data_IF_950655420603
#
_entry.id   IF_950655420603
#
_cell.length_a   1.000
_cell.length_b   1.000
_cell.length_c   1.000
_cell.angle_alpha   90.00
_cell.angle_beta   90.00
_cell.angle_gamma   90.00
#
_symmetry.space_group_name_H-M   'P 1'
#
loop_
_entity.id
_entity.type
_entity.pdbx_description
1 polymer ?
#
# COMPACT_ATOMS: atom_id res chain seq x y z
N UNK A 1 3.66 -13.89 -9.11
CA UNK A 1 5.73 -14.14 -8.73
C UNK A 1 4.84 -14.09 -7.35
N UNK A 2 5.68 -15.28 -6.55
CA UNK A 2 5.57 -15.54 -5.16
C UNK A 2 5.81 -14.22 -4.38
N UNK A 3 5.60 -13.82 -3.09
CA UNK A 3 6.28 -13.45 -2.12
C UNK A 3 7.50 -13.35 -1.71
N UNK A 4 7.82 -15.30 -1.22
CA UNK A 4 9.01 -15.69 -1.24
C UNK A 4 10.53 -14.96 -2.26
N UNK A 5 9.82 -15.08 -3.85
CA UNK A 5 10.67 -14.79 -4.84
C UNK A 5 11.58 -13.33 -4.96
N UNK A 6 10.62 -12.46 -3.68
CA UNK A 6 11.39 -10.95 -3.29
C UNK A 6 12.96 -11.43 -2.62
N UNK A 7 13.37 -12.28 -1.98
CA UNK A 7 14.37 -12.73 -1.76
C UNK A 7 15.76 -12.27 -2.94
N UNK A 8 15.07 -12.17 -4.33
CA UNK A 8 16.16 -11.58 -5.36
C UNK A 8 16.42 -10.45 -5.31
N UNK A 9 15.11 -9.66 -4.55
CA UNK A 9 15.04 -8.19 -4.74
C UNK A 9 15.63 -7.56 -3.66
N UNK A 10 16.08 -8.27 -2.74
CA UNK A 10 16.78 -7.22 -1.36
C UNK A 10 18.40 -7.04 -1.99
N UNK A 11 18.61 -5.48 -1.48
CA UNK A 11 20.10 -4.96 -1.67
C UNK A 11 20.46 -4.49 -0.48
N UNK A 12 19.38 -3.93 0.80
CA UNK A 12 19.95 -3.43 2.08
C UNK A 12 19.54 -4.16 3.17
N UNK A 13 20.57 -4.02 4.26
CA UNK A 13 19.65 -5.08 5.33
C UNK A 13 18.15 -4.67 5.86
N UNK A 14 17.73 -3.52 5.73
CA UNK A 14 16.07 -2.89 5.68
C UNK A 14 15.57 -3.70 4.88
N UNK A 15 16.38 -3.81 3.63
CA UNK A 15 14.62 -5.15 2.86
C UNK A 15 15.07 -6.41 3.31
N UNK A 16 15.89 -7.10 4.36
CA UNK A 16 15.61 -8.33 5.00
C UNK A 16 14.93 -8.11 6.19
N UNK A 17 15.27 -6.81 6.79
CA UNK A 17 14.15 -7.18 7.83
C UNK A 17 12.50 -6.75 7.64
N UNK A 18 11.95 -6.29 6.31
CA UNK A 18 11.09 -6.32 5.83
C UNK A 18 10.12 -7.63 5.30
N UNK A 19 11.57 -7.92 4.56
CA UNK A 19 11.16 -9.26 3.88
C UNK A 19 11.12 -10.47 4.99
N UNK A 20 11.79 -10.35 5.92
CA UNK A 20 12.23 -11.70 7.00
C UNK A 20 10.68 -11.44 7.66
N UNK A 21 10.08 -10.42 7.68
CA UNK A 21 8.73 -10.28 8.37
C UNK A 21 7.79 -10.59 7.17
N UNK A 22 7.88 -10.60 6.24
CA UNK A 22 6.55 -10.87 5.36
C UNK A 22 5.72 -11.86 4.75
N UNK A 23 7.65 -12.95 5.32
CA UNK A 23 7.72 -14.15 4.63
C UNK A 23 7.51 -15.25 5.55
N UNK A 24 6.89 -14.42 6.75
CA UNK A 24 6.09 -15.43 8.07
C UNK A 24 4.59 -15.56 7.35
N UNK A 25 3.97 -14.88 6.33
CA UNK A 25 2.96 -14.53 5.99
C UNK A 25 2.79 -15.02 4.95
N UNK A 26 2.08 -16.52 4.49
CA UNK A 26 1.58 -16.76 3.17
C UNK A 26 1.14 -15.74 2.11
N UNK A 27 1.39 -16.32 0.34
CA UNK A 27 1.01 -15.08 0.10
C UNK A 27 -0.66 -14.64 -0.08
N UNK A 28 -1.53 -15.75 0.19
CA UNK A 28 -2.94 -15.27 0.63
C UNK A 28 -3.09 -14.21 1.94
N UNK A 29 -2.50 -14.32 2.80
CA UNK A 29 -2.72 -13.57 4.00
C UNK A 29 -2.14 -12.16 3.67
N UNK A 30 -0.95 -11.47 3.24
CA UNK A 30 -0.72 -10.88 2.32
C UNK A 30 -1.33 -9.63 1.60
N UNK A 31 -1.99 -10.10 0.79
CA UNK A 31 -3.44 -9.86 -0.11
C UNK A 31 -4.07 -9.83 0.58
N UNK A 32 -5.12 -10.51 1.30
CA UNK A 32 -5.99 -10.40 2.25
C UNK A 32 -5.53 -9.22 3.32
N UNK A 33 -4.66 -8.91 3.87
CA UNK A 33 -3.98 -7.85 4.52
C UNK A 33 -4.17 -6.54 3.66
N UNK A 34 -3.84 -6.30 2.83
CA UNK A 34 -3.65 -5.34 1.44
C UNK A 34 -5.45 -4.77 1.20
N UNK A 35 -6.18 -5.53 0.95
CA UNK A 35 -7.56 -6.16 0.86
C UNK A 35 -8.43 -5.49 2.06
N UNK A 36 -7.90 -6.12 3.33
CA UNK A 36 -8.84 -5.66 4.19
C UNK A 36 -8.60 -4.39 4.91
N UNK A 37 -7.46 -3.98 4.97
CA UNK A 37 -6.94 -2.35 5.11
C UNK A 37 -7.45 -1.32 4.22
N UNK A 38 -8.01 -1.61 2.97
CA UNK A 38 -7.85 -0.82 1.76
C UNK A 38 -9.55 -0.77 1.95
N UNK A 39 -10.15 -1.40 2.36
CA UNK A 39 -11.68 -1.78 2.49
C UNK A 39 -11.99 -0.76 3.63
N UNK A 40 -11.50 -1.19 5.03
CA UNK A 40 -11.59 -0.83 6.23
C UNK A 40 -11.36 0.50 6.41
N UNK A 41 -10.31 1.17 5.41
CA UNK A 41 -9.94 2.16 5.40
C UNK A 41 -11.49 3.26 4.56
N UNK A 42 -11.62 2.69 3.63
CA UNK A 42 -12.46 3.59 2.61
C UNK A 42 -14.04 3.43 3.00
N UNK A 43 -14.01 2.18 3.89
CA UNK A 43 -15.80 2.22 4.71
C UNK A 43 -15.39 3.23 6.25
N UNK A 44 -14.19 3.21 6.64
CA UNK A 44 -13.99 3.72 7.81
C UNK A 44 -14.43 5.44 7.78
N UNK A 45 -13.91 6.23 6.86
CA UNK A 45 -14.16 7.26 6.38
C UNK A 45 -15.61 8.04 5.67
N UNK A 46 -16.22 9.13 6.11
CA UNK A 46 -17.39 9.43 5.65
C UNK A 46 -17.91 10.08 4.31
N UNK A 47 -17.46 9.55 3.29
CA UNK A 47 -16.86 9.92 2.25
C UNK A 47 -18.78 10.11 1.42
N UNK A 48 -18.70 11.71 0.30
CA UNK A 48 -19.54 11.84 -0.30
C UNK A 48 -19.75 11.13 -1.51
N UNK A 49 -21.25 10.81 -1.93
CA UNK A 49 -21.44 9.92 -3.32
C UNK A 49 -20.23 10.20 -4.08
N UNK A 50 -19.99 11.41 -4.76
CA UNK A 50 -19.16 11.23 -5.94
C UNK A 50 -17.75 10.90 -5.49
N UNK A 51 -17.47 11.07 -4.16
CA UNK A 51 -16.02 10.11 -3.87
C UNK A 51 -16.34 8.63 -3.64
N UNK A 52 -17.03 8.46 -3.59
CA UNK A 52 -17.91 6.99 -3.55
C UNK A 52 -17.42 6.29 -5.25
N UNK A 53 -18.42 6.87 -5.41
CA UNK A 53 -18.25 6.25 -7.23
C UNK A 53 -16.74 6.36 -7.71
N UNK A 54 -16.35 7.22 -7.56
CA UNK A 54 -14.85 7.98 -8.30
C UNK A 54 -13.81 6.70 -7.64
N UNK A 55 -13.85 6.43 -5.93
CA UNK A 55 -12.94 5.39 -5.64
C UNK A 55 -12.95 4.07 -6.36
N UNK A 56 -14.47 3.46 -6.91
CA UNK A 56 -14.65 2.53 -7.78
C UNK A 56 -14.26 2.44 -8.91
N UNK A 57 -14.53 3.71 -9.60
CA UNK A 57 -13.97 3.45 -10.98
C UNK A 57 -12.40 3.88 -10.95
N UNK A 58 -11.84 4.37 -10.03
CA UNK A 58 -10.27 4.32 -9.84
C UNK A 58 -9.24 3.34 -10.17
N UNK A 59 -10.51 2.62 -8.54
CA UNK A 59 -9.47 1.18 -8.42
C UNK A 59 -9.63 0.36 -9.72
N UNK A 60 -10.92 0.49 -10.29
CA UNK A 60 -11.34 -0.69 -11.73
C UNK A 60 -10.43 -0.36 -13.06
N UNK A 61 -9.95 1.15 -12.79
CA UNK A 61 -8.94 1.88 -13.73
C UNK A 61 -7.76 1.65 -13.62
N UNK A 62 -7.19 1.78 -12.43
CA UNK A 62 -5.70 1.29 -12.12
C UNK A 62 -5.16 0.23 -12.97
N UNK A 63 -4.00 0.35 -13.37
CA UNK A 63 -3.01 -0.25 -14.00
C UNK A 63 -1.95 -1.09 -13.46
N UNK A 64 -1.80 -1.85 -13.81
CA UNK A 64 -0.86 -2.95 -12.68
C UNK A 64 0.31 -2.38 -11.79
N UNK A 65 0.85 -1.88 -12.61
CA UNK A 65 1.85 -0.97 -11.80
C UNK A 65 1.32 0.15 -10.73
N UNK A 66 0.20 1.13 -11.14
CA UNK A 66 -0.62 1.98 -9.84
C UNK A 66 -1.10 0.83 -8.64
N UNK A 67 -1.71 0.19 -9.19
CA UNK A 67 -2.04 -0.91 -7.94
C UNK A 67 -1.11 -1.78 -7.57
N UNK A 68 -0.12 -1.67 -7.94
CA UNK A 68 1.40 -2.42 -7.28
C UNK A 68 1.83 -1.03 -6.11
N UNK A 69 2.33 -0.04 -6.89
CA UNK A 69 2.16 1.47 -5.83
C UNK A 69 1.39 1.08 -4.87
N UNK A 70 0.00 1.07 -4.87
CA UNK A 70 -0.71 1.25 -4.03
C UNK A 70 -0.71 0.17 -2.72
N UNK A 71 -0.65 -0.61 -3.22
CA UNK A 71 -0.42 -2.27 -2.67
C UNK A 71 0.47 -2.24 -1.49
N UNK A 72 2.01 -1.76 -2.39
CA UNK A 72 3.02 -1.41 -1.37
C UNK A 72 2.95 -0.79 -0.78
N UNK A 73 2.37 0.65 -0.96
CA UNK A 73 2.43 1.61 -0.05
C UNK A 73 1.67 0.77 1.18
N UNK A 74 0.26 0.27 1.34
CA UNK A 74 0.39 -0.63 2.39
C UNK A 74 1.01 -1.23 3.04
N UNK A 75 1.48 -2.49 2.54
CA UNK A 75 2.46 -3.77 2.66
C UNK A 75 3.28 -2.88 3.50
N UNK A 76 3.79 -1.84 3.40
CA UNK A 76 5.44 -1.18 4.00
C UNK A 76 4.74 -0.21 5.25
N UNK A 77 2.94 0.02 5.20
CA UNK A 77 2.96 0.99 6.76
C UNK A 77 3.06 0.83 7.66
N UNK A 78 2.68 -0.50 7.89
CA UNK A 78 3.35 -1.38 9.41
C UNK A 78 4.90 -0.56 9.85
N UNK A 79 5.79 -1.01 8.93
CA UNK A 79 7.12 -0.83 9.37
C UNK A 79 7.50 0.36 9.35
N UNK A 80 7.12 1.42 8.13
CA UNK A 80 7.25 3.09 8.81
C UNK A 80 6.42 3.36 10.08
N UNK A 81 5.62 3.01 10.34
CA UNK A 81 4.95 3.05 11.90
C UNK A 81 5.74 2.83 12.66
N UNK A 82 6.28 1.56 12.68
CA UNK A 82 7.40 0.61 13.51
C UNK A 82 8.18 1.93 13.88
N UNK A 83 9.04 2.50 12.84
CA UNK A 83 10.05 3.13 12.60
C UNK A 83 9.68 4.28 12.84
N UNK A 84 8.59 5.04 12.48
CA UNK A 84 8.31 6.70 13.35
C UNK A 84 7.84 6.21 14.98
N UNK A 85 7.28 5.82 15.22
CA UNK A 85 7.00 5.27 16.52
C UNK A 85 8.08 6.11 17.91
N UNK A 86 9.45 6.00 17.39
CA UNK A 86 10.36 6.29 17.92
C UNK A 86 10.59 7.98 18.06
N UNK A 87 9.44 8.51 17.20
CA UNK A 87 9.91 9.66 17.16
C UNK A 87 9.13 10.95 17.57
N UNK A 88 9.09 12.30 17.90
CA UNK A 88 8.11 13.29 18.21
C UNK A 88 7.08 13.27 16.89
N UNK A 89 5.61 13.73 17.29
CA UNK A 89 4.64 13.67 15.87
C UNK A 89 4.26 12.68 15.44
N UNK A 90 4.86 11.00 15.67
CA UNK A 90 4.88 10.63 14.52
C UNK A 90 3.05 9.89 14.06
N UNK A 91 2.36 10.22 15.02
CA UNK A 91 0.95 10.36 15.10
C UNK A 91 0.38 10.89 14.04
N UNK A 92 0.92 12.38 13.48
CA UNK A 92 0.37 12.99 12.95
C UNK A 92 0.83 12.66 11.50
N UNK A 93 2.10 12.17 11.52
CA UNK A 93 3.02 12.14 10.02
C UNK A 93 2.22 10.75 9.84
N UNK A 94 1.28 9.39 10.42
CA UNK A 94 0.90 7.97 9.92
C UNK A 94 -0.34 8.46 9.70
N UNK A 95 -1.26 9.55 10.58
CA UNK A 95 -2.56 9.89 9.84
C UNK A 95 -2.20 10.55 8.37
N UNK A 96 -1.66 11.26 8.13
CA UNK A 96 -1.19 11.89 6.89
C UNK A 96 -1.16 11.12 5.90
N UNK A 97 -0.13 10.21 6.54
CA UNK A 97 -0.13 8.79 5.14
C UNK A 97 -1.38 7.74 4.77
N UNK A 98 -2.12 7.64 5.99
CA UNK A 98 -3.47 7.21 5.41
C UNK A 98 -4.22 8.42 4.82
N UNK A 99 -4.30 9.36 4.83
CA UNK A 99 -5.20 10.59 3.93
C UNK A 99 -4.63 10.39 2.41
N UNK A 100 -3.54 10.92 2.19
CA UNK A 100 -2.81 10.60 1.17
C UNK A 100 -3.10 9.35 0.56
N UNK A 101 -3.16 8.54 1.17
CA UNK A 101 -3.47 6.89 0.18
C UNK A 101 -5.09 6.89 0.11
N UNK A 102 -5.97 7.67 1.09
CA UNK A 102 -7.25 7.80 0.85
C UNK A 102 -7.95 8.58 -0.07
N UNK A 103 -7.17 9.62 -0.56
CA UNK A 103 -7.04 11.00 -1.22
C UNK A 103 -6.91 10.50 -2.79
N UNK A 104 -5.87 9.36 -2.64
CA UNK A 104 -5.30 9.07 -3.97
C UNK A 104 -6.79 7.90 -4.16
N UNK A 105 -7.30 7.41 -3.66
CA UNK A 105 -8.11 6.32 -3.81
C UNK A 105 -9.30 7.16 -4.68
N UNK A 106 -10.18 8.10 -3.97
CA UNK A 106 -11.31 9.06 -4.38
C UNK A 106 -10.68 9.87 -5.07
N UNK A 107 -9.35 10.38 -5.75
CA UNK A 107 -9.39 11.34 -6.66
C UNK A 107 -9.29 12.92 -6.40
N UNK A 108 -9.32 12.86 -4.56
CA UNK A 108 -8.44 13.80 -4.02
C UNK A 108 -7.04 14.23 -4.26
N UNK A 109 -6.54 13.34 -4.06
CA UNK A 109 -4.47 13.40 -3.93
C UNK A 109 -4.36 13.03 -5.90
N UNK A 110 -3.37 14.02 -6.77
CA UNK A 110 -2.99 13.03 -7.64
C UNK A 110 -2.13 12.23 -7.39
N UNK A 111 -1.70 11.76 -8.56
CA UNK A 111 -0.71 10.50 -8.48
C UNK A 111 0.85 11.14 -8.13
N UNK A 112 1.35 12.27 -8.68
CA UNK A 112 2.94 12.78 -8.53
C UNK A 112 2.62 13.04 -6.49
N UNK A 113 1.75 14.19 -6.22
CA UNK A 113 1.69 13.97 -4.78
C UNK A 113 1.82 12.44 -4.25
N UNK A 114 0.45 11.19 -4.43
CA UNK A 114 1.14 9.92 -3.56
C UNK A 114 2.34 9.33 -4.37
N UNK A 115 2.56 9.56 -5.21
CA UNK A 115 3.94 9.02 -5.34
C UNK A 115 5.29 9.45 -4.83
N UNK A 116 5.43 10.92 -4.19
CA UNK A 116 6.50 11.42 -3.37
C UNK A 116 5.98 11.25 -2.15
N UNK A 117 4.69 10.85 -1.47
CA UNK A 117 4.64 10.79 -0.49
C UNK A 117 5.19 9.15 0.22
N UNK A 118 5.10 7.96 -0.92
CA UNK A 118 5.41 6.85 -1.44
C UNK A 118 7.03 6.73 -1.06
N UNK A 119 7.74 7.84 -1.61
CA UNK A 119 8.93 7.85 -1.74
C UNK A 119 9.43 8.01 -0.26
N UNK A 120 8.90 9.10 0.35
CA UNK A 120 9.12 9.44 1.38
C UNK A 120 9.24 8.08 2.45
N UNK A 121 7.98 7.07 2.64
CA UNK A 121 8.08 6.10 3.22
C UNK A 121 9.05 5.18 2.90
N UNK A 122 9.88 5.29 1.87
CA UNK A 122 10.43 4.40 1.62
C UNK A 122 11.71 4.93 1.75
N UNK A 123 11.87 5.79 1.84
CA UNK A 123 13.38 7.16 2.97
C UNK A 123 14.10 6.54 3.80
N UNK A 124 12.59 6.48 4.57
CA UNK A 124 11.68 6.61 6.45
C UNK A 124 12.29 5.02 6.64
N UNK A 125 12.22 3.83 5.29
CA UNK A 125 12.71 2.50 5.42
C UNK A 125 14.34 2.09 5.54
N UNK A 126 14.52 3.02 4.79
CA UNK A 126 15.87 3.07 3.61
C UNK A 126 15.83 1.74 2.85
N UNK A 127 14.61 1.66 2.06
CA UNK A 127 14.34 0.99 1.20
C UNK A 127 15.26 0.48 -0.18
N UNK A 128 15.85 -0.23 -0.66
CA UNK A 128 16.63 -0.20 -1.64
C UNK A 128 14.91 -0.49 -3.03
N UNK A 129 15.55 0.36 -4.08
CA UNK A 129 14.74 0.69 -5.27
C UNK A 129 14.65 -0.70 -5.62
N UNK A 130 15.22 -1.77 -5.64
CA UNK A 130 14.78 -3.35 -6.07
C UNK A 130 13.96 -3.89 -5.21
N UNK A 131 14.29 -3.60 -3.73
CA UNK A 131 13.12 -4.26 -2.88
C UNK A 131 11.84 -3.81 -3.11
N UNK A 132 11.66 -2.29 -3.49
CA UNK A 132 10.35 -1.71 -3.51
C UNK A 132 9.86 -1.97 -5.20
N UNK A 133 10.52 -2.38 -6.02
CA UNK A 133 10.34 -3.02 -7.71
C UNK A 133 9.67 -3.83 -7.45
N UNK A 134 10.50 -4.89 -6.24
CA UNK A 134 9.90 -6.47 -6.13
C UNK A 134 8.33 -6.20 -5.49
N UNK A 135 8.13 -5.64 -4.56
CA UNK A 135 7.18 -5.04 -3.79
C UNK A 135 6.12 -5.23 -5.07
N UNK A 136 6.36 -3.84 -5.91
CA UNK A 136 5.76 -3.27 -6.70
C UNK A 136 4.86 -4.31 -7.84
N UNK A 137 5.94 -4.97 -8.30
CA UNK A 137 5.88 -5.90 -9.41
C UNK A 137 4.96 -7.48 -8.46
N UNK A 138 5.36 -8.06 -7.42
CA UNK A 138 4.40 -8.84 -6.80
C UNK A 138 2.85 -8.39 -6.70
N UNK A 139 2.56 -7.50 -5.96
CA UNK A 139 0.80 -6.89 -6.04
C UNK A 139 0.41 -6.17 -7.22
N UNK A 140 0.99 -6.08 -8.04
CA UNK A 140 0.69 -5.98 -9.80
C UNK A 140 0.22 -6.79 -10.03
N UNK A 141 0.96 -8.05 -10.31
CA UNK A 141 0.36 -9.23 -10.77
C UNK A 141 -0.60 -9.84 -10.55
N UNK A 142 -1.11 -9.52 -8.91
CA UNK A 142 -2.25 -9.83 -8.04
C UNK A 142 -3.30 -8.77 -8.41
N UNK A 143 -3.12 -7.79 -9.35
CA UNK A 143 -4.10 -7.21 -9.40
C UNK A 143 -5.36 -7.14 -9.23
N UNK A 144 -6.22 -8.15 -10.11
CA UNK A 144 -7.74 -8.59 -9.87
C UNK A 144 -8.01 -9.06 -9.21
N UNK A 145 -6.92 -9.83 -8.55
CA UNK A 145 -7.22 -10.49 -6.83
C UNK A 145 -7.78 -9.40 -5.65
N UNK A 146 -6.51 -8.46 -6.27
CA UNK A 146 -6.80 -7.20 -4.94
C UNK A 146 -7.89 -6.60 -4.92
N UNK A 147 -8.32 -5.68 -6.38
CA UNK A 147 -9.30 -5.03 -6.83
C UNK A 147 -10.49 -5.58 -6.58
N UNK A 148 -10.83 -7.04 -6.84
CA UNK A 148 -12.34 -7.17 -6.65
C UNK A 148 -12.54 -7.75 -5.35
N UNK A 149 -11.12 -8.33 -4.56
CA UNK A 149 -11.23 -8.55 -2.70
C UNK A 149 -11.90 -6.96 -2.38
N UNK A 150 -11.57 -5.60 -2.48
CA UNK A 150 -11.76 -4.50 -2.07
C UNK A 150 -13.18 -3.87 -2.64
N UNK A 151 -13.49 -4.23 -3.93
CA UNK A 151 -14.31 -4.00 -4.29
C UNK A 151 -15.87 -4.95 -3.60
N UNK A 152 -15.81 -5.94 -3.75
CA UNK A 152 -16.67 -6.94 -2.85
C UNK A 152 -17.09 -6.63 -1.38
N UNK A 153 -15.74 -5.91 -0.27
CA UNK A 153 -16.06 -5.57 0.86
C UNK A 153 -16.71 -4.40 0.91
N UNK A 154 -16.46 -3.40 -0.08
CA UNK A 154 -17.14 -2.05 -0.13
C UNK A 154 -18.66 -1.50 0.39
N UNK A 155 -18.94 -1.20 1.49
CA UNK A 155 -20.54 -1.35 2.00
C UNK A 155 -21.11 0.04 1.00
N UNK A 156 -20.87 0.71 0.71
CA UNK A 156 -21.62 1.61 -0.48
C UNK A 156 -21.09 1.31 -2.02
#
# INVERSE_FOLDING_TARGET
>A
MRLKNLLHYKDFHSDDIIFDSLIKSTDDEILNYVINVTSDLLNGVFLADDFKINSKENLISYEERELGELATYIGITPFVQSTLAKGTNWQEKATSYLEYFIGYIIGTIDKEEFLGNLIEMREVLNMSNKFYTGLVIYFGENKEFIINGILNKLQF
#
